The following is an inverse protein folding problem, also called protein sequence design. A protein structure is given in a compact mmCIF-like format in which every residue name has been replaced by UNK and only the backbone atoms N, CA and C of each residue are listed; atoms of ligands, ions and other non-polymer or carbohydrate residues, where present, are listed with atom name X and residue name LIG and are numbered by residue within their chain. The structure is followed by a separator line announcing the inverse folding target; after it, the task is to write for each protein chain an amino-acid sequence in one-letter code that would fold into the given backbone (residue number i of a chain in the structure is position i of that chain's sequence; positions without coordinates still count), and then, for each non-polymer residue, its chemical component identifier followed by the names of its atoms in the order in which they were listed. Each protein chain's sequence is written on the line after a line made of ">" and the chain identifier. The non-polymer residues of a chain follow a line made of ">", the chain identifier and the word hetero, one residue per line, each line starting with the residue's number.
data_IF_973766620472
#
_entry.id   IF_973766620472
#
_cell.length_a   1.000
_cell.length_b   1.000
_cell.length_c   1.000
_cell.angle_alpha   90.00
_cell.angle_beta   90.00
_cell.angle_gamma   90.00
#
_symmetry.space_group_name_H-M   'P 1'
#
loop_
_entity.id
_entity.type
_entity.pdbx_description
1 polymer ?
#
# COMPACT_ATOMS: atom_id res chain seq x y z
N UNK A 1 10.06 2.70 1.20
CA UNK A 1 9.20 2.89 1.32
C UNK A 1 8.09 4.31 0.42
N UNK A 2 7.17 3.95 -0.12
CA UNK A 2 6.28 4.91 -0.89
C UNK A 2 5.67 5.20 0.02
N UNK A 3 5.32 6.77 -0.09
CA UNK A 3 5.04 7.21 1.46
C UNK A 3 3.21 8.76 0.19
N UNK A 4 2.19 8.48 -0.32
CA UNK A 4 1.40 9.13 -0.84
C UNK A 4 0.84 10.67 0.29
N UNK A 5 1.12 11.28 0.09
CA UNK A 5 0.49 12.80 0.64
C UNK A 5 -0.76 13.81 0.16
N UNK A 6 -1.91 13.92 0.28
CA UNK A 6 -2.64 14.88 -0.13
C UNK A 6 -3.36 15.42 1.60
N UNK A 7 -3.22 16.96 1.08
CA UNK A 7 -3.52 17.45 2.59
C UNK A 7 -3.54 16.62 3.72
N UNK A 8 -2.20 16.70 4.51
CA UNK A 8 -1.34 16.12 5.37
C UNK A 8 -0.80 16.80 6.02
N UNK A 9 -0.80 17.94 6.08
CA UNK A 9 0.22 19.02 6.64
C UNK A 9 0.10 18.69 8.14
N UNK A 10 -0.49 18.37 9.01
CA UNK A 10 -0.57 17.77 10.16
C UNK A 10 0.33 16.71 10.97
N UNK A 11 -0.09 15.74 9.72
CA UNK A 11 0.88 14.51 10.16
C UNK A 11 2.01 14.47 9.35
N UNK A 12 2.46 14.65 8.21
CA UNK A 12 3.30 14.63 7.39
C UNK A 12 4.87 14.12 8.19
N UNK A 13 5.25 15.19 8.94
CA UNK A 13 6.26 15.30 9.38
C UNK A 13 6.92 14.71 10.28
N UNK A 14 5.82 14.39 10.84
CA UNK A 14 6.01 13.02 12.05
C UNK A 14 5.60 12.10 11.57
N UNK A 15 5.09 11.77 10.50
CA UNK A 15 4.82 10.27 9.88
C UNK A 15 6.12 10.00 9.69
N UNK A 16 6.66 11.22 8.50
CA UNK A 16 8.31 10.52 8.27
C UNK A 16 9.52 10.65 9.14
N UNK A 17 9.47 11.33 10.10
CA UNK A 17 10.75 11.56 11.31
C UNK A 17 10.78 10.19 11.78
N UNK A 18 9.21 9.36 12.54
CA UNK A 18 9.17 7.85 12.72
C UNK A 18 9.78 7.49 11.86
N UNK A 19 9.10 7.00 11.12
CA UNK A 19 9.87 6.37 9.13
C UNK A 19 10.76 5.86 8.89
N UNK A 20 11.50 7.38 9.71
CA UNK A 20 12.98 7.84 9.16
C UNK A 20 13.88 6.97 10.09
N UNK A 21 13.42 6.88 11.63
CA UNK A 21 14.49 6.32 12.69
C UNK A 21 13.98 5.03 12.56
N UNK A 22 12.85 4.59 12.36
CA UNK A 22 12.76 2.78 12.58
C UNK A 22 13.06 2.47 11.32
N UNK A 23 13.32 2.99 9.93
CA UNK A 23 14.00 2.64 9.14
C UNK A 23 15.93 2.36 8.98
N UNK A 24 16.18 3.27 9.58
CA UNK A 24 17.53 4.01 9.96
C UNK A 24 17.71 2.23 11.25
N UNK A 25 16.72 2.08 12.31
CA UNK A 25 17.26 1.12 13.10
C UNK A 25 17.09 -0.41 12.90
N UNK A 26 16.53 -0.52 11.77
CA UNK A 26 16.80 -1.59 10.79
C UNK A 26 18.43 -2.33 9.99
N UNK A 27 19.06 -1.38 10.21
CA UNK A 27 20.27 -1.69 9.36
C UNK A 27 20.57 -1.90 8.02
N UNK A 28 19.38 -1.49 7.55
CA UNK A 28 18.50 -2.03 5.66
C UNK A 28 19.16 -0.07 5.30
N UNK A 29 19.82 -0.73 4.20
CA UNK A 29 20.12 0.28 3.23
C UNK A 29 18.53 0.44 2.24
N UNK A 30 17.62 1.75 2.69
CA UNK A 30 16.57 1.97 2.26
C UNK A 30 16.30 3.61 1.76
N UNK A 31 14.85 3.78 1.40
CA UNK A 31 14.77 5.46 0.89
C UNK A 31 13.18 5.39 1.39
N UNK A 32 12.59 6.76 1.68
CA UNK A 32 11.41 6.83 1.36
C UNK A 32 11.08 8.16 0.18
N UNK A 33 9.93 7.58 -0.40
CA UNK A 33 9.74 8.20 -1.52
C UNK A 33 8.81 8.83 -1.74
N UNK A 34 8.69 9.85 -1.26
CA UNK A 34 7.25 10.78 -0.63
C UNK A 34 6.53 11.72 -1.68
N UNK A 35 5.20 11.11 -2.06
CA UNK A 35 4.83 11.48 -3.46
C UNK A 35 3.69 12.77 -3.19
N UNK A 36 3.93 14.04 -3.14
CA UNK A 36 2.74 14.86 -2.59
C UNK A 36 1.58 15.12 -3.88
N UNK A 37 0.40 14.42 -3.78
CA UNK A 37 -0.62 14.58 -5.07
C UNK A 37 -1.38 15.50 -4.88
N UNK A 38 -0.61 16.50 -5.48
CA UNK A 38 -1.30 18.21 -6.00
C UNK A 38 -2.07 18.29 -4.33
N UNK A 39 -1.06 18.84 -2.98
CA UNK A 39 -1.74 19.15 -1.82
C UNK A 39 -2.36 20.60 -2.48
N UNK A 40 -3.29 21.45 -1.34
CA UNK A 40 -3.44 22.93 -1.32
C UNK A 40 -3.39 23.30 0.10
N UNK A 41 -2.67 22.54 0.91
CA UNK A 41 -2.24 23.07 2.47
C UNK A 41 -0.89 23.16 2.20
N UNK A 42 -0.09 23.38 3.54
CA UNK A 42 1.44 22.78 3.54
C UNK A 42 2.15 21.62 3.69
N UNK A 43 1.17 20.73 2.62
CA UNK A 43 1.91 19.45 2.92
C UNK A 43 3.07 19.31 2.13
N UNK A 44 3.38 20.33 0.55
CA UNK A 44 4.68 20.15 -0.44
C UNK A 44 5.33 21.11 0.24
N UNK A 45 5.33 22.34 0.88
CA UNK A 45 6.18 22.74 1.47
C UNK A 45 6.80 21.60 2.18
N UNK A 46 6.36 21.56 3.86
CA UNK A 46 6.83 20.26 4.82
C UNK A 46 7.63 19.20 3.72
N UNK A 47 7.14 18.53 2.59
CA UNK A 47 7.88 17.73 1.94
C UNK A 47 9.04 18.15 1.46
N UNK A 48 9.45 19.16 0.89
CA UNK A 48 10.26 19.67 0.67
C UNK A 48 11.27 20.08 1.51
N UNK A 49 11.23 20.33 2.78
CA UNK A 49 12.04 20.49 3.67
C UNK A 49 12.24 19.48 4.13
N UNK A 50 11.30 18.42 4.16
CA UNK A 50 11.57 16.97 4.64
C UNK A 50 13.12 16.47 3.59
N UNK A 51 12.50 16.25 2.73
CA UNK A 51 13.97 16.39 1.55
C UNK A 51 15.23 16.84 1.93
N UNK A 52 15.26 18.08 2.60
CA UNK A 52 16.57 18.61 2.45
C UNK A 52 17.15 18.28 4.29
N UNK A 53 16.75 17.87 4.93
CA UNK A 53 16.89 17.35 6.17
C UNK A 53 16.84 16.25 6.23
N UNK A 54 16.38 15.13 5.52
CA UNK A 54 16.54 13.59 5.96
C UNK A 54 17.21 13.30 4.37
N UNK A 55 18.29 12.44 4.24
CA UNK A 55 19.44 12.04 3.27
C UNK A 55 18.60 11.33 2.09
N UNK A 56 17.74 10.40 2.63
CA UNK A 56 17.30 9.29 2.25
C UNK A 56 15.71 9.74 1.79
N UNK A 57 15.20 10.63 1.70
CA UNK A 57 13.72 11.14 1.59
C UNK A 57 14.27 11.78 0.32
N UNK A 58 12.91 11.34 -1.10
CA UNK A 58 13.13 11.99 -2.28
C UNK A 58 11.57 12.55 -2.18
N UNK A 59 11.29 13.81 -2.79
CA UNK A 59 9.94 13.99 -2.93
C UNK A 59 9.68 14.10 -4.55
N UNK A 60 8.59 13.93 -4.92
CA UNK A 60 7.93 14.21 -6.14
C UNK A 60 6.87 14.73 -5.88
N UNK A 61 6.21 16.00 -6.88
CA UNK A 61 4.76 16.57 -6.86
C UNK A 61 4.51 15.94 -7.91
N UNK A 62 2.95 16.02 -7.99
CA UNK A 62 2.31 15.73 -9.03
C UNK A 62 0.74 16.39 -8.96
N UNK A 63 0.09 16.43 -9.90
CA UNK A 63 -1.41 16.95 -10.19
C UNK A 63 -1.90 15.43 -9.24
N UNK A 64 -3.17 16.38 -9.10
CA UNK A 64 -3.99 14.72 -7.91
C UNK A 64 -4.50 14.10 -8.75
N UNK A 65 -4.20 12.47 -8.80
CA UNK A 65 -4.31 11.28 -9.25
C UNK A 65 -4.77 10.09 -8.42
N UNK A 66 -5.05 10.47 -7.12
CA UNK A 66 -5.31 9.92 -5.89
C UNK A 66 -4.19 8.82 -5.91
N UNK A 67 -4.35 8.38 -4.39
CA UNK A 67 -3.53 7.40 -4.06
C UNK A 67 -2.97 6.38 -4.65
N UNK A 68 -3.86 5.74 -5.71
CA UNK A 68 -3.38 4.94 -6.58
C UNK A 68 -2.30 5.64 -7.79
N UNK A 69 -2.75 7.13 -8.25
CA UNK A 69 -1.99 7.82 -9.02
C UNK A 69 -0.12 7.79 -8.55
N UNK A 70 -0.67 8.68 -7.16
CA UNK A 70 0.62 8.98 -6.23
C UNK A 70 1.54 7.52 -6.27
N UNK A 71 0.93 6.19 -5.81
CA UNK A 71 1.71 5.19 -5.14
C UNK A 71 2.99 4.90 -6.26
N UNK A 72 1.70 4.56 -8.26
CA UNK A 72 2.33 4.41 -9.14
C UNK A 72 3.92 5.63 -9.08
N UNK A 73 3.75 6.72 -8.98
CA UNK A 73 4.89 7.81 -9.30
C UNK A 73 6.16 7.11 -8.05
N UNK A 74 5.43 6.96 -7.01
CA UNK A 74 6.74 6.65 -6.10
C UNK A 74 6.98 4.64 -6.31
N UNK A 75 6.60 4.36 -6.96
CA UNK A 75 7.62 3.04 -7.98
C UNK A 75 7.81 2.68 -8.68
N UNK A 76 7.65 3.67 -9.69
CA UNK A 76 8.72 4.32 -11.00
C UNK A 76 9.85 4.72 -10.19
N UNK A 77 9.59 5.83 -9.33
CA UNK A 77 10.74 6.75 -9.10
C UNK A 77 11.94 5.70 -7.42
N UNK A 78 11.11 4.33 -7.32
CA UNK A 78 11.69 3.68 -6.06
C UNK A 78 12.54 3.01 -7.13
N UNK A 79 14.11 2.69 -5.75
CA UNK A 79 14.87 1.43 -6.64
C UNK A 79 15.44 0.40 -5.56
N UNK A 80 14.27 0.43 -4.88
CA UNK A 80 14.61 -0.29 -3.68
C UNK A 80 14.42 -1.85 -4.01
N UNK A 81 14.84 -3.33 -3.63
CA UNK A 81 14.90 -4.41 -4.02
C UNK A 81 13.31 -4.73 -3.54
N UNK A 82 12.64 -4.40 -2.27
CA UNK A 82 11.45 -4.16 -1.87
C UNK A 82 10.42 -3.06 -1.81
N UNK A 83 9.20 -3.07 -1.96
CA UNK A 83 8.76 -1.96 -2.00
C UNK A 83 7.50 -1.72 -1.42
N UNK A 84 7.23 -1.09 -0.44
CA UNK A 84 5.66 -0.59 -0.10
C UNK A 84 5.02 -0.09 0.19
N UNK A 85 3.90 0.75 0.26
CA UNK A 85 2.83 2.05 0.41
C UNK A 85 2.81 2.22 1.90
N UNK A 86 2.80 3.01 2.55
CA UNK A 86 2.88 3.65 3.57
C UNK A 86 2.08 4.60 3.78
N UNK A 87 0.73 4.71 4.72
CA UNK A 87 -0.05 5.98 4.73
C UNK A 87 0.90 6.94 5.76
N UNK A 88 0.13 7.76 5.37
CA UNK A 88 0.92 9.37 6.70
C UNK A 88 -0.47 9.23 7.50
N UNK A 89 -1.11 9.18 7.80
CA UNK A 89 -2.19 9.05 9.32
C UNK A 89 -1.53 7.72 9.75
N UNK A 90 -0.57 6.62 9.52
CA UNK A 90 -0.15 5.47 9.98
C UNK A 90 1.33 5.70 10.82
N UNK A 91 1.59 5.71 12.17
CA UNK A 91 3.01 5.44 12.69
C UNK A 91 3.32 4.28 12.10
N UNK A 92 4.92 4.82 11.56
CA UNK A 92 5.81 3.40 10.93
C UNK A 92 6.46 3.12 12.21
N UNK A 93 6.61 2.60 13.02
CA UNK A 93 6.71 1.91 14.29
C UNK A 93 8.25 0.65 13.86
N UNK A 94 9.18 1.01 14.54
CA UNK A 94 10.06 -0.57 14.19
C UNK A 94 9.16 -1.80 14.75
N UNK A 95 8.60 -2.06 15.42
CA UNK A 95 7.45 -3.14 15.86
C UNK A 95 6.63 -4.07 14.76
N UNK A 96 5.75 -2.22 13.73
CA UNK A 96 4.88 -2.58 12.55
C UNK A 96 5.75 -2.98 11.28
N UNK A 97 7.30 -2.82 11.22
CA UNK A 97 7.72 -4.01 10.03
C UNK A 97 8.70 -4.58 10.20
N UNK A 98 9.02 -4.75 11.39
CA UNK A 98 10.03 -6.06 11.84
C UNK A 98 9.28 -7.83 11.69
N UNK A 99 8.15 -7.92 11.29
CA UNK A 99 7.10 -8.87 10.79
C UNK A 99 7.90 -9.02 9.49
N UNK A 100 7.69 -8.06 8.58
CA UNK A 100 8.33 -7.98 7.55
C UNK A 100 9.34 -8.44 7.36
N UNK A 101 10.51 -7.63 7.33
CA UNK A 101 11.78 -7.74 7.38
C UNK A 101 12.51 -8.46 7.66
N UNK A 102 11.82 -9.73 8.75
CA UNK A 102 12.63 -10.95 9.04
C UNK A 102 11.61 -12.31 7.54
N UNK A 103 11.06 -11.54 7.12
CA UNK A 103 10.66 -12.18 6.00
C UNK A 103 11.35 -11.61 4.33
N UNK A 104 12.21 -10.94 4.14
CA UNK A 104 12.72 -10.16 2.79
C UNK A 104 13.54 -11.10 2.61
N UNK A 105 13.42 -11.30 1.16
CA UNK A 105 14.47 -12.44 0.49
C UNK A 105 13.59 -14.37 0.52
N UNK A 106 12.61 -14.59 0.95
CA UNK A 106 11.97 -15.77 1.32
C UNK A 106 10.48 -15.69 0.65
N UNK A 107 10.24 -14.82 -0.33
CA UNK A 107 9.15 -14.53 -1.01
C UNK A 107 8.87 -13.04 -1.59
N UNK A 108 8.49 -13.21 -3.12
CA UNK A 108 8.07 -12.11 -3.66
C UNK A 108 7.44 -11.01 -3.10
N UNK A 109 6.62 -11.27 -2.42
CA UNK A 109 5.24 -10.56 -1.74
C UNK A 109 5.04 -11.04 -0.55
N UNK A 110 5.84 -10.02 0.39
CA UNK A 110 5.29 -10.50 1.81
C UNK A 110 3.92 -9.38 2.46
N UNK A 111 2.77 -10.13 2.95
CA UNK A 111 1.68 -9.81 2.83
C UNK A 111 1.24 -9.77 4.49
N UNK A 112 0.96 -8.23 4.98
CA UNK A 112 0.64 -8.37 6.51
C UNK A 112 -0.86 -8.92 6.34
N UNK A 113 -0.42 -9.33 7.52
CA UNK A 113 -2.04 -9.90 7.78
C UNK A 113 -3.08 -9.61 9.32
N UNK A 114 -3.80 -8.14 9.37
CA UNK A 114 -4.30 -8.21 10.71
C UNK A 114 -4.59 -9.09 11.42
N UNK A 115 -4.08 -9.25 12.68
CA UNK A 115 -5.05 -10.36 13.62
C UNK A 115 -5.99 -9.84 14.22
N UNK A 116 -5.98 -8.55 14.72
CA UNK A 116 -7.04 -7.99 15.47
C UNK A 116 -7.47 -6.93 15.05
N UNK A 117 -8.57 -6.61 14.45
CA UNK A 117 -9.51 -5.47 13.85
C UNK A 117 -9.59 -4.65 14.85
N UNK A 118 -8.99 -3.93 15.48
CA UNK A 118 -9.59 -3.02 16.53
C UNK A 118 -10.36 -1.78 15.77
N UNK A 119 -11.45 -1.59 16.72
CA UNK A 119 -12.74 -0.30 16.53
C UNK A 119 -13.31 -0.72 14.64
N UNK A 120 -13.39 -2.24 14.26
CA UNK A 120 -14.21 -2.15 13.53
C UNK A 120 -15.59 -2.48 13.66
N UNK A 121 -16.53 -2.22 13.35
CA UNK A 121 -18.35 -2.81 13.10
C UNK A 121 -18.63 -4.20 12.73
N UNK A 122 -19.75 -4.20 13.07
CA UNK A 122 -19.60 -5.75 12.51
C UNK A 122 -20.02 -5.51 10.94
N UNK A 123 -20.03 -4.65 10.35
CA UNK A 123 -20.40 -4.79 8.93
C UNK A 123 -18.59 -4.10 7.82
N UNK A 124 -17.57 -4.09 8.79
CA UNK A 124 -16.39 -3.88 8.47
C UNK A 124 -15.62 -5.79 8.59
N UNK A 125 -16.08 -6.07 9.64
CA UNK A 125 -15.28 -7.65 10.02
C UNK A 125 -16.17 -8.26 8.78
N UNK A 126 -17.72 -7.84 8.71
CA UNK A 126 -18.06 -8.93 7.75
C UNK A 126 -17.60 -9.21 6.32
N UNK A 127 -17.17 -7.65 5.91
CA UNK A 127 -16.50 -7.24 4.92
C UNK A 127 -15.00 -7.73 4.71
N UNK A 128 -14.35 -7.28 5.53
CA UNK A 128 -13.19 -7.98 6.02
C UNK A 128 -13.05 -9.69 5.67
N UNK A 129 -14.05 -10.24 5.90
CA UNK A 129 -14.16 -11.81 5.86
C UNK A 129 -14.77 -12.10 4.39
N UNK A 130 -15.66 -11.32 3.88
CA UNK A 130 -16.04 -11.56 2.61
C UNK A 130 -15.41 -11.52 1.12
N UNK A 131 -14.12 -10.17 1.41
CA UNK A 131 -13.75 -9.69 0.62
C UNK A 131 -12.49 -10.55 -0.14
N UNK A 132 -12.26 -11.40 0.75
CA UNK A 132 -10.40 -12.07 0.42
C UNK A 132 -11.35 -13.29 -0.26
N UNK A 133 -12.48 -13.57 -0.06
CA UNK A 133 -13.47 -14.94 -0.65
C UNK A 133 -13.67 -14.92 -2.04
N UNK A 134 -14.39 -13.61 -2.14
CA UNK A 134 -14.52 -12.88 -3.43
C UNK A 134 -13.38 -12.80 -4.28
N UNK A 135 -11.96 -12.10 -3.80
CA UNK A 135 -10.48 -12.48 -4.69
C UNK A 135 -10.74 -13.88 -5.05
N UNK A 136 -10.58 -14.56 -4.15
CA UNK A 136 -10.01 -16.39 -4.54
C UNK A 136 -10.98 -16.15 -5.44
N UNK A 137 -12.63 -16.11 -5.20
CA UNK A 137 -13.42 -16.89 -6.44
C UNK A 137 -12.95 -16.03 -7.73
N UNK A 138 -12.50 -15.13 -7.74
CA UNK A 138 -12.67 -14.44 -8.91
C UNK A 138 -10.78 -14.75 -9.59
N UNK A 139 -10.14 -14.88 -8.58
CA UNK A 139 -8.93 -14.67 -9.39
C UNK A 139 -7.65 -15.85 -8.89
N UNK A 140 -8.46 -16.67 -8.63
CA UNK A 140 -7.73 -17.91 -7.71
C UNK A 140 -6.97 -17.24 -6.52
N UNK A 141 -6.65 -16.26 -5.90
CA UNK A 141 -5.89 -16.22 -5.26
C UNK A 141 -6.13 -16.01 -3.81
N UNK A 142 -5.43 -17.55 -3.19
CA UNK A 142 -5.51 -17.64 -1.72
C UNK A 142 -4.50 -16.62 -0.66
N UNK A 143 -5.48 -15.75 0.22
CA UNK A 143 -4.54 -14.39 1.07
C UNK A 143 -5.76 -14.72 2.49
N UNK A 144 -5.56 -13.74 3.23
CA UNK A 144 -6.09 -14.08 4.65
C UNK A 144 -6.36 -12.33 4.36
N UNK A 145 -5.08 -11.74 4.07
CA UNK A 145 -5.74 -10.20 3.90
C UNK A 145 -5.42 -9.75 2.23
N UNK A 146 -6.35 -9.00 2.10
CA UNK A 146 -5.52 -8.48 0.54
C UNK A 146 -5.69 -6.90 0.54
N UNK A 147 -5.98 -6.07 1.65
CA UNK A 147 -6.20 -5.02 2.14
C UNK A 147 -5.22 -4.03 2.94
N UNK A 148 -4.31 -4.86 2.83
CA UNK A 148 -3.18 -4.16 4.11
C UNK A 148 -2.16 -3.93 3.55
N UNK A 149 -0.99 -3.56 4.19
CA UNK A 149 0.42 -3.01 3.89
C UNK A 149 1.25 -4.38 3.36
N UNK A 150 1.87 -4.21 2.45
CA UNK A 150 2.73 -5.23 1.67
C UNK A 150 3.77 -4.58 1.31
N UNK A 151 4.58 -6.02 1.04
CA UNK A 151 6.18 -5.03 0.52
C UNK A 151 6.03 -6.52 -0.49
N UNK A 152 6.24 -5.55 -1.83
CA UNK A 152 6.29 -6.50 -3.18
C UNK A 152 7.93 -6.24 -3.25
N UNK A 153 8.51 -7.43 -4.12
CA UNK A 153 9.74 -7.39 -4.84
C UNK A 153 9.67 -5.91 -6.13
N UNK A 154 10.20 -5.00 -5.74
CA UNK A 154 10.40 -4.10 -6.51
C UNK A 154 10.99 -3.96 -7.98
N UNK A 155 11.72 -4.83 -8.29
CA UNK A 155 11.65 -5.26 -10.55
C UNK A 155 10.68 -5.51 -10.68
N UNK A 156 9.79 -6.69 -9.97
CA UNK A 156 8.11 -7.06 -10.45
C UNK A 156 7.60 -6.22 -10.50
N UNK A 157 7.44 -5.55 -9.37
CA UNK A 157 5.91 -4.61 -9.12
C UNK A 157 6.04 -3.02 -10.05
N UNK A 158 7.65 -2.72 -10.46
CA UNK A 158 7.38 -1.92 -11.64
C UNK A 158 7.40 -2.16 -13.14
N UNK A 159 7.37 -3.52 -13.51
CA UNK A 159 6.89 -3.95 -14.38
C UNK A 159 5.65 -4.15 -14.89
N UNK A 160 4.83 -3.96 -12.92
CA UNK A 160 2.99 -4.19 -13.72
C UNK A 160 2.65 -2.80 -13.58
N UNK A 161 1.72 -3.10 -14.86
CA UNK A 161 0.88 -1.83 -15.54
C UNK A 161 -0.55 -1.86 -14.50
N UNK A 162 -0.57 -0.89 -13.62
CA UNK A 162 -1.50 -1.11 -12.78
C UNK A 162 -2.83 0.11 -13.20
N UNK A 163 -3.74 0.01 -13.33
CA UNK A 163 -5.08 0.28 -14.09
C UNK A 163 -5.74 0.65 -12.73
N UNK A 164 -5.85 -0.18 -11.50
CA UNK A 164 -7.22 0.65 -11.14
C UNK A 164 -6.68 1.79 -9.78
N UNK A 165 -7.34 2.35 -9.22
CA UNK A 165 -6.78 3.14 -7.94
C UNK A 165 -7.87 2.58 -6.60
N UNK A 166 -7.28 3.42 -5.77
CA UNK A 166 -8.11 2.96 -4.53
C UNK A 166 -7.23 1.62 -3.88
N UNK A 167 -8.31 1.27 -2.89
CA UNK A 167 -8.39 -0.14 -2.31
C UNK A 167 -8.26 -1.09 -3.56
N UNK A 168 -9.09 -1.24 -4.44
CA UNK A 168 -9.29 -2.38 -5.79
C UNK A 168 -7.71 -2.12 -6.08
N UNK A 169 -7.00 -1.20 -6.15
CA UNK A 169 -5.48 -1.40 -6.91
C UNK A 169 -4.56 -2.40 -6.10
N UNK A 170 -4.62 -2.28 -4.89
CA UNK A 170 -3.82 -3.07 -3.84
C UNK A 170 -4.27 -4.86 -4.14
N UNK A 171 -5.46 -5.13 -4.42
CA UNK A 171 -6.01 -6.26 -5.50
C UNK A 171 -5.61 -6.49 -6.53
N UNK A 172 -5.50 -5.54 -7.32
CA UNK A 172 -4.60 -5.44 -8.64
C UNK A 172 -3.56 -5.89 -8.94
N UNK A 173 -2.52 -5.19 -7.54
CA UNK A 173 -0.86 -5.79 -7.75
C UNK A 173 -0.96 -7.26 -7.44
N UNK A 174 -1.79 -7.49 -6.01
CA UNK A 174 -1.41 -8.86 -5.59
C UNK A 174 -1.49 -10.27 -6.54
N UNK A 175 -2.97 -10.00 -7.47
CA UNK A 175 -3.34 -10.75 -8.88
C UNK A 175 -2.79 -10.14 -9.54
N UNK A 176 -1.96 -9.35 -10.32
CA UNK A 176 -1.00 -9.49 -11.30
C UNK A 176 0.47 -9.92 -10.83
N UNK A 177 0.56 -10.02 -10.08
CA UNK A 177 2.17 -10.70 -9.38
C UNK A 177 1.94 -11.84 -9.28
N UNK A 178 0.71 -12.31 -8.55
CA UNK A 178 0.39 -13.97 -8.68
C UNK A 178 0.59 -14.35 -10.22
N UNK A 179 0.05 -13.75 -11.50
CA UNK A 179 0.05 -14.10 -12.60
C UNK A 179 1.19 -14.17 -13.01
N UNK A 180 1.86 -13.17 -12.36
CA UNK A 180 3.42 -13.27 -13.16
C UNK A 180 4.36 -14.29 -12.32
N UNK A 181 4.30 -15.51 -11.28
CA UNK A 181 4.65 -16.59 -10.50
C UNK A 181 4.93 -15.55 -9.19
N UNK A 182 4.99 -14.37 -8.96
CA UNK A 182 5.53 -14.18 -7.59
C UNK A 182 5.01 -15.08 -6.64
N UNK A 183 5.69 -15.86 -5.43
CA UNK A 183 5.83 -16.36 -4.31
C UNK A 183 5.07 -14.98 -3.23
N UNK A 184 4.23 -15.80 -2.10
CA UNK A 184 3.63 -14.47 -1.31
C UNK A 184 3.79 -15.64 0.42
N UNK A 185 4.42 -14.79 0.97
CA UNK A 185 4.16 -15.27 2.59
C UNK A 185 3.46 -14.31 3.59
N UNK A 186 2.90 -14.75 4.10
CA UNK A 186 2.14 -13.80 4.90
C UNK A 186 2.25 -13.93 6.28
N UNK A 187 2.57 -12.68 6.80
CA UNK A 187 3.08 -12.08 8.19
C UNK A 187 2.32 -11.52 9.16
N UNK A 188 1.86 -11.99 10.52
CA UNK A 188 0.88 -11.65 11.62
C UNK A 188 1.41 -10.44 11.75
N UNK A 189 0.54 -9.17 11.92
CA UNK A 189 0.59 -7.73 11.95
C UNK A 189 -0.08 -7.42 12.80
N UNK A 190 0.09 -6.58 14.10
CA UNK A 190 -0.48 -5.93 14.96
C UNK A 190 -1.70 -4.21 13.91
N UNK A 191 -2.66 -4.35 14.12
CA UNK A 191 -2.85 -3.12 13.70
C UNK A 191 -2.93 -2.33 14.58
N UNK A 192 -1.82 -0.87 14.00
CA UNK A 192 -2.03 -0.32 15.25
C UNK A 192 -3.24 1.25 14.50
N UNK A 193 -3.68 1.51 15.86
CA UNK A 193 -4.45 2.45 15.67
C UNK A 193 -4.45 3.86 15.05
N UNK A 194 -4.85 4.68 13.96
CA UNK A 194 -4.92 5.01 13.79
C UNK A 194 -5.06 6.81 14.08
N UNK A 195 -3.95 7.85 14.18
CA UNK A 195 -4.11 8.75 15.23
C UNK A 195 -5.72 9.72 14.97
N UNK A 196 -5.91 9.62 13.99
CA UNK A 196 -6.96 10.22 13.46
C UNK A 196 -8.23 9.63 12.22
N UNK A 197 -9.36 10.10 12.40
CA UNK A 197 -10.37 9.93 11.47
C UNK A 197 -11.39 8.72 11.46
N UNK A 198 -12.25 8.36 10.51
CA UNK A 198 -13.23 7.69 10.53
C UNK A 198 -12.65 6.47 9.85
N UNK A 199 -12.94 5.18 9.19
CA UNK A 199 -12.15 4.51 8.42
C UNK A 199 -13.27 4.36 7.00
N UNK A 200 -12.72 5.12 6.13
CA UNK A 200 -13.41 5.11 4.85
C UNK A 200 -13.88 4.13 4.20
N UNK A 201 -13.33 2.91 4.84
CA UNK A 201 -13.99 1.28 4.90
C UNK A 201 -15.01 1.55 5.09
N UNK A 202 -15.82 2.11 6.22
CA UNK A 202 -16.96 1.96 7.03
C UNK A 202 -18.33 2.69 5.85
N UNK A 203 -17.49 3.19 5.11
CA UNK A 203 -18.64 3.95 3.56
C UNK A 203 -19.47 3.18 2.82
N UNK A 204 -20.50 2.75 2.81
CA UNK A 204 -21.03 1.88 1.67
C UNK A 204 -20.65 2.17 0.28
N UNK A 205 -20.07 3.41 -0.04
CA UNK A 205 -19.95 4.02 -1.52
C UNK A 205 -18.81 3.16 -1.74
N UNK A 206 -17.73 3.23 -0.61
CA UNK A 206 -16.72 2.83 -0.79
C UNK A 206 -16.67 1.40 -0.99
N UNK A 207 -17.14 0.43 -0.38
CA UNK A 207 -17.38 -0.67 -0.39
C UNK A 207 -17.85 -1.19 -1.82
N UNK A 208 -19.45 -0.17 -2.06
CA UNK A 208 -19.39 0.35 -3.91
C UNK A 208 -18.50 -0.26 -4.93
N UNK A 209 -17.47 0.73 -4.84
CA UNK A 209 -16.85 1.41 -5.88
C UNK A 209 -16.04 0.23 -5.56
N UNK A 210 -15.73 -0.36 -4.62
CA UNK A 210 -14.38 -1.21 -4.40
C UNK A 210 -14.85 -2.91 -4.78
N UNK A 211 -16.07 -3.03 -4.91
CA UNK A 211 -16.88 -4.31 -5.70
C UNK A 211 -16.93 -3.79 -7.63
N UNK A 212 -17.00 -2.14 -7.84
CA UNK A 212 -17.30 -2.48 -9.32
C UNK A 212 -15.61 -2.54 -9.54
N UNK A 213 -14.79 -1.81 -8.60
CA UNK A 213 -13.09 -1.47 -9.38
C UNK A 213 -13.31 -3.78 -9.65
N UNK A 214 -13.50 -4.51 -8.43
CA UNK A 214 -12.64 -5.83 -8.55
C UNK A 214 -13.62 -6.34 -10.21
N UNK A 215 -14.67 -5.78 -10.42
CA UNK A 215 -15.50 -6.67 -11.23
C UNK A 215 -14.65 -5.81 -12.51
N UNK A 216 -14.44 -4.63 -12.52
CA UNK A 216 -13.66 -4.48 -14.04
C UNK A 216 -11.94 -5.07 -13.97
N UNK A 217 -11.47 -4.90 -13.13
CA UNK A 217 -10.31 -5.75 -12.80
C UNK A 217 -10.34 -7.34 -13.36
N UNK A 218 -11.55 -7.92 -13.25
CA UNK A 218 -11.94 -9.31 -13.21
C UNK A 218 -12.26 -9.24 -14.75
N UNK A 219 -13.09 -8.29 -15.47
CA UNK A 219 -13.25 -8.54 -17.20
C UNK A 219 -11.79 -7.84 -17.53
N UNK A 220 -10.88 -7.28 -17.25
CA UNK A 220 -9.91 -6.50 -17.87
C UNK A 220 -8.78 -8.16 -17.94
N UNK A 221 -8.96 -8.58 -16.61
CA UNK A 221 -7.92 -9.87 -16.51
C UNK A 221 -8.42 -10.85 -17.40
N UNK A 222 -9.13 -11.10 -17.40
CA UNK A 222 -10.33 -12.25 -18.19
C UNK A 222 -9.48 -12.08 -19.89
N UNK A 223 -9.65 -10.96 -20.31
CA UNK A 223 -9.49 -10.56 -21.47
C UNK A 223 -7.89 -10.81 -22.06
N UNK A 224 -7.19 -10.19 -20.69
CA UNK A 224 -5.42 -10.49 -21.19
C UNK A 224 -4.89 -11.61 -21.17
N UNK A 225 -5.66 -12.43 -20.67
CA UNK A 225 -5.57 -14.28 -19.88
C UNK A 225 -5.94 -14.73 -21.30
N UNK A 226 -7.35 -14.68 -22.17
CA UNK A 226 -7.61 -15.46 -23.30
C UNK A 226 -6.97 -14.80 -24.61
N UNK A 227 -5.73 -13.90 -24.31
CA UNK A 227 -5.31 -13.25 -25.58
C UNK A 227 -3.45 -13.88 -25.16
N UNK A 228 -3.46 -14.61 -24.35
CA UNK A 228 -2.11 -15.20 -24.53
C UNK A 228 -2.27 -16.70 -24.28
N UNK A 229 -3.47 -17.21 -24.77
CA UNK A 229 -3.83 -18.60 -24.75
C UNK A 229 -4.15 -18.94 -26.44
#
# INVERSE_FOLDING_TARGET
>A
MVVPAFNEEAMLDACIRIMSETLCDTGLTHEIILVDDGSRDRTAEIADRLAREVPFVQVHHQLNQGIGGAFRTGVRASRGQYVGLWPVDMPCRTADLRPYIRCLGRASVIVGCRRRRKGYNSLMLMNAWLYPRIVFGLFGLRLRDVNWICLYDGPMLRDVRLTQSGIPMLTEILVRLSHRGATFLEVDVEMTTRASGVPSAARLRVMYNTLLGLLRLWSTWRSEKERVL
#
